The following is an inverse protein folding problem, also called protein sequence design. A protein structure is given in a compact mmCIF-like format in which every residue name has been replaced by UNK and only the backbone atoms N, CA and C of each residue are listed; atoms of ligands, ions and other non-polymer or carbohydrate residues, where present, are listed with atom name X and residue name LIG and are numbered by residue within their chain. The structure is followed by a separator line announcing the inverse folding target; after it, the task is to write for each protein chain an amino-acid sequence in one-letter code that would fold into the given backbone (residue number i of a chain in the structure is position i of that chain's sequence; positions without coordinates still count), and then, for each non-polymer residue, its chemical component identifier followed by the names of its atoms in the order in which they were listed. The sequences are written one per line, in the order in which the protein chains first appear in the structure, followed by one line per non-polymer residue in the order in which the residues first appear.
data_IF_184825081611
#
_entry.id   IF_184825081611
#
_cell.length_a   1.000
_cell.length_b   1.000
_cell.length_c   1.000
_cell.angle_alpha   90.00
_cell.angle_beta   90.00
_cell.angle_gamma   90.00
#
_symmetry.space_group_name_H-M   'P 1'
#
loop_
_entity.id
_entity.type
_entity.pdbx_description
1 polymer ?
#
# COMPACT_ATOMS: atom_id res chain seq x y z
N UNK A 1 -12.04 -24.57 -29.74
CA UNK A 1 -12.46 -22.99 -30.08
C UNK A 1 -11.89 -22.27 -29.20
N UNK A 2 -12.83 -22.21 -28.13
CA UNK A 2 -12.26 -21.58 -27.05
C UNK A 2 -10.90 -21.45 -26.33
N UNK A 3 -10.59 -22.76 -26.09
CA UNK A 3 -9.29 -23.51 -25.11
C UNK A 3 -8.21 -22.71 -26.19
N UNK A 4 -8.16 -23.15 -27.58
CA UNK A 4 -7.18 -23.09 -28.79
C UNK A 4 -7.24 -21.61 -29.25
N UNK A 5 -8.06 -20.65 -29.06
CA UNK A 5 -7.62 -18.82 -28.78
C UNK A 5 -7.12 -18.60 -27.54
N UNK A 6 -7.52 -18.94 -26.35
CA UNK A 6 -6.81 -18.53 -25.13
C UNK A 6 -5.08 -19.16 -25.49
N UNK A 7 -4.95 -20.54 -25.70
CA UNK A 7 -3.83 -20.71 -25.93
C UNK A 7 -3.20 -19.87 -26.89
N UNK A 8 -3.65 -19.85 -27.57
CA UNK A 8 -3.03 -18.52 -28.68
C UNK A 8 -2.69 -17.28 -28.57
N UNK A 9 -3.68 -16.95 -27.55
CA UNK A 9 -2.98 -15.60 -27.33
C UNK A 9 -2.51 -15.79 -26.21
N UNK A 10 -2.33 -16.72 -25.17
CA UNK A 10 -0.74 -16.62 -24.68
C UNK A 10 0.47 -17.32 -25.52
N UNK A 11 -0.02 -17.57 -26.19
CA UNK A 11 2.14 -17.77 -27.15
C UNK A 11 2.00 -16.57 -27.59
N UNK A 12 1.21 -15.59 -28.13
CA UNK A 12 1.51 -14.06 -28.66
C UNK A 12 1.91 -13.11 -27.36
N UNK A 13 1.56 -13.80 -26.25
CA UNK A 13 1.96 -12.54 -24.98
C UNK A 13 3.16 -13.27 -24.58
N UNK A 14 3.51 -13.94 -24.86
CA UNK A 14 4.93 -14.63 -24.46
C UNK A 14 5.86 -14.21 -25.14
N UNK A 15 5.36 -14.46 -26.93
CA UNK A 15 5.96 -13.90 -27.82
C UNK A 15 6.91 -12.40 -27.67
N UNK A 16 5.78 -12.13 -27.32
CA UNK A 16 5.56 -10.30 -27.26
C UNK A 16 6.59 -9.75 -26.04
N UNK A 17 6.45 -10.34 -25.03
CA UNK A 17 7.52 -10.18 -23.49
C UNK A 17 8.76 -10.52 -23.79
N UNK A 18 8.94 -11.64 -24.80
CA UNK A 18 10.78 -11.93 -25.28
C UNK A 18 11.23 -11.03 -26.27
N UNK A 19 10.06 -10.21 -26.83
CA UNK A 19 10.83 -8.71 -27.84
C UNK A 19 11.12 -7.96 -27.02
N UNK A 20 10.06 -7.05 -25.80
CA UNK A 20 10.10 -6.59 -24.91
C UNK A 20 11.23 -6.56 -24.06
N UNK A 21 11.69 -7.97 -23.89
CA UNK A 21 12.66 -7.91 -22.87
C UNK A 21 14.30 -7.76 -23.67
N UNK A 22 14.00 -8.37 -25.48
CA UNK A 22 15.45 -8.14 -26.15
C UNK A 22 15.32 -6.71 -26.15
N UNK A 23 14.48 -5.79 -26.29
CA UNK A 23 14.83 -4.50 -26.60
C UNK A 23 14.87 -3.26 -25.83
N UNK A 24 14.41 -4.11 -24.36
CA UNK A 24 14.71 -3.26 -23.53
C UNK A 24 16.53 -2.99 -22.92
N UNK A 25 17.36 -4.28 -22.94
CA UNK A 25 18.24 -4.62 -23.78
C UNK A 25 19.13 -3.74 -24.20
N UNK A 26 18.59 -3.38 -25.26
CA UNK A 26 19.17 -2.61 -26.21
C UNK A 26 18.68 -1.30 -27.01
N UNK A 27 17.62 -0.73 -26.49
CA UNK A 27 16.68 0.75 -26.12
C UNK A 27 17.81 2.01 -26.17
N UNK A 28 17.69 3.01 -26.59
CA UNK A 28 17.88 4.33 -25.81
C UNK A 28 17.47 4.39 -24.58
N UNK A 29 17.98 5.35 -23.66
CA UNK A 29 17.42 5.45 -22.15
C UNK A 29 15.75 6.13 -22.51
N UNK A 30 15.45 6.85 -23.25
CA UNK A 30 14.50 7.73 -22.95
C UNK A 30 12.77 6.73 -23.62
N UNK A 31 13.18 5.33 -24.41
CA UNK A 31 12.70 4.31 -24.59
C UNK A 31 12.58 3.62 -23.17
N UNK A 32 13.13 3.23 -22.23
CA UNK A 32 12.97 2.53 -21.95
C UNK A 32 12.34 2.21 -20.51
N UNK A 33 11.71 2.78 -20.21
CA UNK A 33 10.62 3.99 -19.18
C UNK A 33 9.44 3.21 -20.01
N UNK A 34 9.30 3.28 -21.43
CA UNK A 34 7.98 3.29 -21.94
C UNK A 34 8.22 1.45 -22.18
N UNK A 35 8.91 0.81 -23.05
CA UNK A 35 9.21 -0.84 -23.13
C UNK A 35 9.53 -1.15 -21.44
N UNK A 36 9.54 -0.70 -20.33
CA UNK A 36 9.13 -1.11 -19.00
C UNK A 36 8.09 -1.45 -18.16
N UNK A 37 7.36 -0.22 -18.70
CA UNK A 37 5.87 -0.32 -18.42
C UNK A 37 5.43 -1.41 -19.18
N UNK A 38 4.96 -1.27 -20.27
CA UNK A 38 4.83 -2.15 -21.62
C UNK A 38 5.05 -3.84 -20.89
N UNK A 39 6.58 -4.15 -21.05
CA UNK A 39 6.87 -5.21 -20.57
C UNK A 39 6.11 -5.84 -18.99
N UNK A 40 5.77 -4.74 -17.74
CA UNK A 40 5.25 -5.17 -16.67
C UNK A 40 3.79 -5.57 -16.98
N UNK A 41 3.29 -5.06 -17.62
CA UNK A 41 2.03 -5.37 -18.19
C UNK A 41 1.51 -6.79 -19.38
N UNK A 42 2.54 -7.21 -19.84
CA UNK A 42 2.43 -8.12 -20.65
C UNK A 42 2.62 -9.23 -19.53
N UNK A 43 3.94 -8.86 -19.21
CA UNK A 43 4.81 -10.14 -18.06
C UNK A 43 3.42 -10.76 -16.92
N UNK A 44 2.56 -9.25 -16.82
CA UNK A 44 1.41 -9.75 -15.66
C UNK A 44 0.48 -10.58 -15.95
N UNK A 45 0.26 -10.94 -17.45
CA UNK A 45 -0.65 -12.25 -17.83
C UNK A 45 -0.11 -13.37 -18.03
N UNK A 46 1.34 -13.51 -18.20
CA UNK A 46 2.34 -14.75 -18.47
C UNK A 46 2.23 -15.28 -17.51
N UNK A 47 2.38 -16.86 -17.80
CA UNK A 47 2.58 -17.59 -16.70
C UNK A 47 3.36 -18.70 -17.55
N UNK A 48 4.65 -18.41 -17.80
CA UNK A 48 5.64 -18.83 -18.80
C UNK A 48 7.15 -19.12 -17.96
N UNK A 49 7.48 -19.89 -16.63
CA UNK A 49 8.27 -19.72 -15.89
C UNK A 49 10.06 -19.21 -16.58
N UNK A 50 9.89 -19.69 -17.74
CA UNK A 50 11.18 -19.73 -18.74
C UNK A 50 11.10 -17.94 -18.68
N UNK A 51 10.43 -17.26 -19.04
CA UNK A 51 10.26 -15.66 -18.75
C UNK A 51 11.06 -15.17 -17.61
N UNK A 52 10.49 -15.38 -16.54
CA UNK A 52 11.78 -15.14 -15.25
C UNK A 52 12.84 -15.71 -15.51
N UNK A 53 13.42 -16.82 -15.78
CA UNK A 53 14.87 -16.87 -16.84
C UNK A 53 15.45 -15.74 -17.34
N UNK A 54 14.76 -15.18 -18.15
CA UNK A 54 15.29 -14.41 -18.97
C UNK A 54 15.39 -13.05 -18.57
N UNK A 55 13.94 -12.68 -17.54
CA UNK A 55 14.60 -11.99 -16.95
C UNK A 55 15.33 -11.46 -16.07
N UNK A 56 15.50 -12.77 -15.34
CA UNK A 56 17.09 -12.60 -14.59
C UNK A 56 18.41 -12.75 -15.51
N UNK A 57 18.35 -13.13 -16.41
CA UNK A 57 19.49 -12.66 -17.30
C UNK A 57 20.11 -11.00 -17.60
N UNK A 58 18.21 -10.38 -17.87
CA UNK A 58 18.58 -9.26 -18.33
C UNK A 58 18.64 -8.23 -16.90
N UNK A 59 18.46 -8.48 -16.02
CA UNK A 59 18.95 -8.08 -14.96
C UNK A 59 20.12 -7.80 -14.07
N UNK A 60 20.58 -9.10 -14.30
CA UNK A 60 22.39 -8.97 -14.59
C UNK A 60 23.39 -7.82 -15.47
N UNK A 61 22.89 -7.32 -16.86
CA UNK A 61 23.12 -6.05 -17.45
C UNK A 61 22.72 -4.98 -16.83
N UNK A 62 21.30 -4.72 -16.14
CA UNK A 62 20.52 -3.46 -16.15
C UNK A 62 21.20 -2.70 -14.92
N UNK A 63 21.11 -1.67 -15.00
CA UNK A 63 21.42 -0.62 -14.22
C UNK A 63 19.97 -0.03 -13.65
N UNK A 64 20.27 1.11 -12.68
CA UNK A 64 18.96 2.33 -12.44
C UNK A 64 17.85 1.47 -12.83
N UNK A 65 17.24 2.42 -13.41
CA UNK A 65 15.78 2.26 -13.37
C UNK A 65 14.86 1.57 -14.43
N UNK A 66 15.81 1.15 -14.92
CA UNK A 66 14.94 -0.29 -15.91
C UNK A 66 15.30 -1.48 -14.68
N UNK A 67 16.01 -1.41 -13.85
CA UNK A 67 16.15 -2.71 -12.81
C UNK A 67 14.76 -2.73 -12.07
N UNK A 68 13.88 -1.68 -11.85
CA UNK A 68 12.55 -1.61 -10.77
C UNK A 68 11.20 -1.84 -11.69
N UNK A 69 11.26 -1.36 -12.91
CA UNK A 69 10.80 -2.35 -14.20
C UNK A 69 10.94 -3.96 -14.58
N UNK A 70 12.02 -4.28 -14.12
CA UNK A 70 12.00 -5.53 -14.01
C UNK A 70 11.74 -6.37 -12.97
N UNK A 71 12.29 -5.73 -11.56
CA UNK A 71 11.38 -6.17 -10.21
C UNK A 71 10.04 -5.80 -10.54
N UNK A 72 9.67 -4.79 -10.76
CA UNK A 72 7.66 -4.61 -11.10
C UNK A 72 7.19 -5.62 -11.70
N UNK A 73 7.78 -6.06 -12.72
CA UNK A 73 6.89 -7.49 -13.31
C UNK A 73 7.31 -8.47 -13.16
N UNK A 74 8.32 -8.80 -12.39
CA UNK A 74 8.68 -9.68 -11.69
C UNK A 74 6.85 -9.91 -10.38
N UNK A 75 6.95 -9.02 -9.75
CA UNK A 75 5.93 -8.71 -8.62
C UNK A 75 4.56 -9.35 -9.10
N UNK A 76 4.31 -9.14 -10.41
CA UNK A 76 3.09 -9.13 -11.34
C UNK A 76 2.85 -10.58 -11.86
N UNK A 77 4.08 -10.80 -12.26
CA UNK A 77 3.72 -12.28 -12.64
C UNK A 77 3.67 -13.26 -11.16
N UNK A 78 2.22 -13.91 -12.26
CA UNK A 78 1.50 -15.08 -10.69
C UNK A 78 2.55 -16.59 -11.21
N UNK A 79 3.62 -16.21 -11.30
CA UNK A 79 4.49 -17.90 -11.02
C UNK A 79 5.42 -17.73 -10.08
N UNK A 80 5.26 -19.13 -9.26
CA UNK A 80 6.16 -19.17 -7.97
C UNK A 80 7.80 -18.76 -8.41
N UNK A 81 8.40 -18.94 -9.71
CA UNK A 81 9.84 -18.48 -9.62
C UNK A 81 9.79 -17.17 -9.68
N UNK A 82 8.93 -16.32 -10.04
CA UNK A 82 9.24 -14.98 -9.66
C UNK A 82 9.35 -14.36 -8.48
N UNK A 83 8.50 -15.02 -7.36
CA UNK A 83 8.52 -15.17 -6.04
C UNK A 83 9.65 -15.56 -5.65
N UNK A 84 10.30 -16.28 -6.09
CA UNK A 84 11.74 -17.00 -5.21
C UNK A 84 13.05 -16.21 -6.17
N UNK A 85 12.64 -15.46 -7.17
CA UNK A 85 13.74 -14.57 -7.61
C UNK A 85 13.32 -13.53 -6.39
N UNK A 86 12.70 -13.04 -6.58
CA UNK A 86 12.26 -11.83 -5.53
C UNK A 86 13.21 -11.98 -4.03
N UNK A 87 12.83 -13.08 -3.87
CA UNK A 87 13.15 -13.79 -2.50
C UNK A 87 15.14 -13.82 -2.69
N UNK A 88 15.09 -14.01 -3.75
CA UNK A 88 17.18 -13.88 -3.66
C UNK A 88 17.52 -12.59 -3.69
N UNK A 89 16.60 -11.67 -4.96
CA UNK A 89 17.12 -10.38 -4.76
C UNK A 89 17.28 -9.68 -3.75
N UNK A 90 16.16 -10.00 -2.18
CA UNK A 90 15.85 -9.13 -0.96
C UNK A 90 17.04 -9.26 -0.60
N UNK A 91 18.14 -10.36 -0.74
CA UNK A 91 19.24 -10.70 -0.28
C UNK A 91 20.49 -9.67 -0.51
N UNK A 92 20.12 -8.85 -1.61
CA UNK A 92 21.12 -8.44 -2.45
C UNK A 92 21.37 -6.82 -1.54
N UNK A 93 22.83 -6.02 -1.96
CA UNK A 93 23.03 -4.83 -1.10
C UNK A 93 22.48 -3.43 -1.12
N UNK A 94 21.98 -3.34 -2.60
CA UNK A 94 21.62 -2.50 -3.00
C UNK A 94 20.07 -2.33 -2.39
N UNK A 95 20.27 -0.90 -1.71
CA UNK A 95 18.57 -0.71 -1.07
C UNK A 95 17.27 -0.27 -2.28
N UNK A 96 17.91 0.17 -2.93
CA UNK A 96 16.38 0.29 -4.21
C UNK A 96 16.08 -0.39 -4.44
N UNK A 97 16.44 -1.50 -4.94
CA UNK A 97 16.04 -2.96 -5.03
C UNK A 97 15.72 -4.23 -3.70
N UNK A 98 15.36 -3.61 -3.26
CA UNK A 98 15.13 -4.51 -1.78
C UNK A 98 13.45 -3.46 -1.73
N UNK A 99 14.11 -2.42 -1.92
CA UNK A 99 12.78 -1.29 -1.68
C UNK A 99 11.72 -1.97 -2.72
N UNK A 100 12.25 -2.09 -3.95
CA UNK A 100 11.34 -2.34 -4.91
C UNK A 100 10.99 -3.79 -4.83
N UNK A 101 11.63 -4.88 -4.33
CA UNK A 101 11.39 -6.08 -3.79
C UNK A 101 10.37 -6.29 -2.92
N UNK A 102 10.16 -5.61 -1.97
CA UNK A 102 9.11 -5.64 -0.56
C UNK A 102 8.18 -5.25 -1.17
N UNK A 103 8.14 -4.16 -1.98
CA UNK A 103 6.35 -4.16 -2.75
C UNK A 103 6.25 -4.81 -3.92
N UNK A 104 6.76 -5.58 -4.53
CA UNK A 104 6.71 -6.66 -6.00
C UNK A 104 6.23 -7.71 -5.16
N UNK A 105 6.90 -8.07 -3.87
CA UNK A 105 6.32 -9.20 -3.20
C UNK A 105 4.91 -9.68 -2.75
N UNK A 106 4.24 -8.31 -2.18
CA UNK A 106 3.01 -8.23 -2.40
C UNK A 106 2.03 -9.21 -3.38
N UNK A 107 2.47 -9.39 -4.54
CA UNK A 107 1.63 -10.38 -5.44
C UNK A 107 2.21 -11.55 -5.19
N UNK A 108 3.47 -12.10 -4.59
CA UNK A 108 3.72 -13.62 -4.10
C UNK A 108 3.63 -13.65 -2.47
N UNK A 109 2.76 -14.48 -1.96
CA UNK A 109 2.02 -14.67 -0.32
C UNK A 109 2.83 -15.61 -0.51
N UNK A 110 3.17 -16.57 -0.72
CA UNK A 110 4.24 -17.91 -0.92
C UNK A 110 5.77 -17.34 -0.08
N UNK A 111 6.12 -15.91 -0.14
CA UNK A 111 7.01 -15.45 -0.01
C UNK A 111 7.04 -14.88 1.59
N UNK A 112 6.35 -15.05 1.95
CA UNK A 112 5.44 -13.76 3.53
C UNK A 112 6.72 -13.75 4.32
N UNK A 113 7.36 -15.02 4.60
CA UNK A 113 8.58 -14.91 5.53
C UNK A 113 9.42 -14.12 5.18
N UNK A 114 9.97 -13.54 3.82
CA UNK A 114 10.73 -12.88 3.22
C UNK A 114 10.24 -11.23 3.61
N UNK A 115 8.84 -11.13 3.51
CA UNK A 115 8.48 -9.58 4.24
C UNK A 115 8.73 -9.31 5.56
N UNK A 116 8.43 -10.57 6.40
CA UNK A 116 8.51 -10.40 7.70
C UNK A 116 9.93 -10.23 8.20
N UNK A 117 10.73 -10.68 7.32
CA UNK A 117 12.24 -10.08 7.72
C UNK A 117 12.33 -8.76 7.33
N UNK A 118 12.13 -8.76 6.19
CA UNK A 118 12.22 -7.17 5.50
C UNK A 118 11.68 -5.96 6.40
N UNK A 119 10.84 -6.23 7.45
CA UNK A 119 10.63 -5.55 8.24
C UNK A 119 11.55 -5.19 9.39
N UNK A 120 12.70 -6.13 9.29
CA UNK A 120 14.01 -5.52 10.30
C UNK A 120 14.90 -5.41 9.31
N UNK A 121 15.06 -4.65 8.17
CA UNK A 121 15.67 -4.01 7.37
C UNK A 121 16.34 -2.47 7.74
N UNK A 122 17.97 -2.23 7.45
CA UNK A 122 18.69 -0.83 8.29
C UNK A 122 17.73 -0.30 7.05
N UNK A 123 17.24 -0.47 6.36
CA UNK A 123 16.46 1.50 5.76
C UNK A 123 15.07 1.23 5.67
N UNK A 124 14.48 2.08 5.90
CA UNK A 124 13.08 2.59 6.18
C UNK A 124 11.93 2.49 4.83
N UNK A 125 12.27 2.69 4.03
CA UNK A 125 11.79 2.54 2.71
C UNK A 125 11.16 0.77 2.44
N UNK A 126 12.29 0.24 2.70
CA UNK A 126 12.02 -1.12 2.70
C UNK A 126 11.51 -1.87 3.83
N UNK A 127 11.22 -1.98 5.28
CA UNK A 127 10.30 -1.41 6.09
C UNK A 127 9.14 -1.03 5.76
N UNK A 128 8.90 -0.10 5.25
CA UNK A 128 7.49 0.60 5.01
C UNK A 128 6.53 -0.22 3.69
N UNK A 129 7.41 -0.84 2.99
CA UNK A 129 7.02 -1.32 1.74
C UNK A 129 6.61 -2.48 2.68
N UNK A 130 7.13 -3.15 3.00
CA UNK A 130 7.51 -4.81 4.18
C UNK A 130 5.87 -4.60 4.76
N UNK A 131 5.85 -3.68 5.43
CA UNK A 131 4.71 -3.55 6.19
C UNK A 131 3.43 -3.13 5.22
N UNK A 132 3.37 -2.84 4.56
CA UNK A 132 2.30 -2.39 3.66
C UNK A 132 1.70 -3.64 2.18
N UNK A 133 3.16 -4.38 1.64
CA UNK A 133 2.33 -5.87 1.57
C UNK A 133 1.74 -6.69 1.92
N UNK A 134 2.48 -6.62 3.73
CA UNK A 134 1.99 -7.55 4.57
C UNK A 134 0.57 -7.49 4.47
N UNK A 135 0.14 -6.25 4.61
CA UNK A 135 -1.04 -5.84 5.09
C UNK A 135 -2.25 -6.17 3.79
N UNK A 136 -1.80 -6.18 2.29
CA UNK A 136 -2.29 -6.37 1.07
C UNK A 136 -2.50 -7.82 1.14
N UNK A 137 -1.22 -8.77 1.68
CA UNK A 137 -1.58 -9.93 1.56
C UNK A 137 -2.65 -10.61 2.35
N UNK A 138 -2.94 -10.10 3.61
CA UNK A 138 -2.84 -10.16 5.07
C UNK A 138 -3.08 -11.49 5.19
N UNK A 139 -1.33 -11.17 5.66
CA UNK A 139 -0.44 -12.11 6.19
C UNK A 139 -0.73 -12.37 7.68
N UNK A 140 -1.72 -13.35 8.05
CA UNK A 140 -1.65 -13.39 9.56
C UNK A 140 -0.95 -13.84 10.50
N UNK A 141 0.35 -14.83 10.23
CA UNK A 141 1.92 -14.61 10.75
C UNK A 141 2.83 -13.65 11.11
N UNK A 142 2.42 -12.59 10.35
CA UNK A 142 2.88 -10.96 10.64
C UNK A 142 2.33 -10.52 11.60
N UNK A 143 1.45 -11.21 12.14
CA UNK A 143 0.93 -10.32 13.33
C UNK A 143 1.73 -9.61 14.33
N UNK A 144 2.80 -10.28 14.63
CA UNK A 144 3.13 -10.14 16.03
C UNK A 144 4.45 -8.77 15.30
N UNK A 145 5.15 -9.51 14.06
CA UNK A 145 6.15 -8.21 13.40
C UNK A 145 5.38 -7.02 13.00
N UNK A 146 4.27 -6.94 12.68
CA UNK A 146 4.13 -5.76 12.51
C UNK A 146 3.34 -4.78 13.99
N UNK A 147 3.01 -5.23 14.54
CA UNK A 147 2.38 -5.20 15.89
C UNK A 147 3.71 -4.45 16.77
N UNK A 148 5.41 -4.75 16.59
CA UNK A 148 6.42 -4.08 16.64
C UNK A 148 7.30 -2.75 15.40
N UNK A 149 6.57 -3.36 14.42
CA UNK A 149 6.78 -2.02 13.11
C UNK A 149 5.94 -0.72 13.46
N UNK A 150 4.31 -1.15 14.23
CA UNK A 150 3.63 -0.31 14.52
C UNK A 150 4.47 1.22 15.56
N UNK A 151 5.62 0.72 16.01
CA UNK A 151 6.67 1.59 17.15
C UNK A 151 7.62 2.17 16.52
N UNK A 152 7.70 1.99 15.09
CA UNK A 152 9.16 2.59 14.08
C UNK A 152 8.91 3.70 14.38
N UNK A 153 10.30 4.33 14.79
CA UNK A 153 10.67 5.90 14.74
C UNK A 153 10.07 6.28 13.28
N UNK A 154 10.19 6.07 12.16
CA UNK A 154 9.71 6.58 10.75
C UNK A 154 8.15 6.47 10.93
N UNK A 155 7.95 7.47 10.60
CA UNK A 155 6.39 7.99 10.28
C UNK A 155 5.72 6.65 9.14
N UNK A 156 6.69 6.19 8.17
CA UNK A 156 5.81 5.48 7.19
C UNK A 156 5.97 4.00 7.50
N UNK A 157 6.94 3.88 8.22
CA UNK A 157 6.57 2.41 8.63
C UNK A 157 5.98 2.16 9.57
N UNK A 158 5.49 3.21 10.53
CA UNK A 158 4.66 3.17 11.89
C UNK A 158 3.46 2.92 11.53
N UNK A 159 3.32 4.12 9.93
CA UNK A 159 1.72 4.26 9.85
C UNK A 159 1.04 3.08 8.89
N UNK A 160 1.99 2.78 8.16
CA UNK A 160 1.74 1.55 6.97
C UNK A 160 1.25 0.05 7.94
N UNK A 161 2.02 -0.09 9.34
CA UNK A 161 2.24 -1.27 10.25
C UNK A 161 1.08 -1.19 10.52
N UNK A 162 0.04 0.09 11.10
CA UNK A 162 -0.94 -0.07 11.95
C UNK A 162 -2.46 -0.13 11.26
N UNK A 163 -1.94 0.38 9.62
CA UNK A 163 -3.16 0.28 8.68
C UNK A 163 -3.01 -1.42 8.11
N UNK A 164 -1.63 -2.18 8.08
CA UNK A 164 -1.62 -3.53 8.18
C UNK A 164 -2.34 -4.52 8.90
N UNK A 165 -1.63 -4.09 9.92
CA UNK A 165 -2.61 -4.62 11.64
C UNK A 165 -3.89 -4.61 11.68
N UNK A 166 -4.98 -3.94 10.84
CA UNK A 166 -6.45 -3.52 10.56
C UNK A 166 -6.68 -4.62 9.57
N UNK A 167 -5.99 -4.69 8.43
CA UNK A 167 -6.03 -5.28 7.27
C UNK A 167 -5.95 -7.07 7.70
N UNK A 168 -4.85 -7.43 8.58
CA UNK A 168 -4.51 -9.03 8.20
C UNK A 168 -5.60 -9.24 9.60
N UNK A 169 -5.72 -8.13 10.58
CA UNK A 169 -6.77 -9.07 11.90
C UNK A 169 -8.36 -9.26 11.76
N UNK A 170 -8.37 -8.40 10.61
CA UNK A 170 -9.78 -8.09 10.15
C UNK A 170 -10.94 -9.35 10.68
N UNK A 171 -10.19 -10.93 10.09
CA UNK A 171 -10.72 -11.91 10.24
C UNK A 171 -9.61 -12.88 10.79
N UNK A 172 -9.10 -12.80 12.12
CA UNK A 172 -8.24 -13.16 12.55
C UNK A 172 -8.71 -13.65 13.97
N UNK A 173 -8.17 -15.11 14.86
CA UNK A 173 -8.89 -15.04 16.22
C UNK A 173 -7.89 -14.05 17.10
N UNK A 174 -6.44 -13.56 17.01
CA UNK A 174 -5.93 -12.69 17.52
C UNK A 174 -6.17 -11.09 17.02
N UNK A 175 -7.03 -10.73 16.65
CA UNK A 175 -7.65 -9.37 16.34
C UNK A 175 -7.76 -8.78 17.94
N UNK A 176 -7.74 -9.13 18.76
CA UNK A 176 -7.84 -8.15 20.21
C UNK A 176 -6.65 -7.60 20.90
N UNK A 177 -5.27 -8.55 20.11
CA UNK A 177 -3.70 -7.95 19.86
C UNK A 177 -3.86 -6.81 19.16
N UNK A 178 -4.01 -7.34 17.97
CA UNK A 178 -4.14 -5.88 16.74
C UNK A 178 -4.93 -4.86 17.01
N UNK A 179 -6.15 -5.10 18.23
CA UNK A 179 -6.87 -3.92 18.62
C UNK A 179 -6.49 -2.81 19.88
N UNK A 180 -5.61 -3.95 20.80
CA UNK A 180 -4.73 -3.01 21.54
C UNK A 180 -3.64 -2.22 21.15
N UNK A 181 -2.89 -2.62 20.01
CA UNK A 181 -1.88 -1.91 19.55
C UNK A 181 -2.34 -0.79 18.88
N UNK A 182 -3.24 -1.10 18.19
CA UNK A 182 -3.75 0.00 17.18
C UNK A 182 -4.80 1.27 18.10
N UNK A 183 -5.46 0.91 19.72
CA UNK A 183 -5.76 1.53 20.10
C UNK A 183 -4.89 2.26 20.92
N UNK A 184 -3.50 2.14 21.39
CA UNK A 184 -2.76 2.44 21.66
C UNK A 184 -1.94 3.65 20.85
N UNK A 185 -1.93 3.51 19.62
CA UNK A 185 -1.31 4.25 18.16
C UNK A 185 -2.19 5.67 18.07
N UNK A 186 -3.31 5.41 18.95
CA UNK A 186 -4.54 6.77 18.55
C UNK A 186 -3.71 7.91 19.49
N UNK A 187 -2.42 7.34 20.78
CA UNK A 187 -1.87 8.57 21.51
C UNK A 187 -0.48 8.80 20.74
N UNK A 188 -0.42 8.77 19.61
CA UNK A 188 0.88 8.50 18.98
C UNK A 188 0.63 10.20 18.55
N UNK A 189 2.72 11.10 18.64
CA UNK A 189 2.16 11.94 18.69
C UNK A 189 2.32 12.52 16.86
N UNK A 190 2.17 11.11 15.89
CA UNK A 190 2.62 11.17 14.31
C UNK A 190 1.09 11.46 14.17
N UNK A 191 0.61 12.66 12.97
CA UNK A 191 -0.79 12.42 12.68
C UNK A 191 -1.00 11.23 11.67
N UNK A 192 -0.16 10.73 10.71
CA UNK A 192 -0.56 9.75 10.13
C UNK A 192 -0.49 8.17 10.81
N UNK A 193 0.29 8.43 11.79
CA UNK A 193 -0.10 6.72 12.95
C UNK A 193 -1.62 7.17 13.43
N UNK A 194 -1.94 7.97 14.07
CA UNK A 194 -3.14 8.11 14.28
C UNK A 194 -4.43 8.05 13.45
N UNK A 195 -3.99 8.77 12.54
CA UNK A 195 -4.99 8.55 11.38
C UNK A 195 -5.19 6.59 10.61
N UNK A 196 -3.73 6.15 10.41
CA UNK A 196 -3.84 5.30 9.98
C UNK A 196 -4.07 4.23 11.11
N UNK A 197 -4.20 4.48 12.47
CA UNK A 197 -4.72 3.57 13.59
C UNK A 197 -6.56 3.32 13.62
N UNK A 198 -6.85 4.31 13.23
CA UNK A 198 -8.60 4.66 12.92
C UNK A 198 -8.98 3.98 11.94
N UNK A 199 -8.05 3.86 10.79
CA UNK A 199 -8.45 3.10 9.53
C UNK A 199 -8.56 1.63 10.22
N UNK A 200 -7.39 1.22 10.99
CA UNK A 200 -7.28 -0.03 11.14
C UNK A 200 -8.27 -0.71 12.17
N UNK A 201 -8.54 -0.11 13.01
CA UNK A 201 -10.11 0.59 14.24
C UNK A 201 -11.46 0.34 13.05
N UNK A 202 -11.40 0.68 12.16
CA UNK A 202 -12.37 0.67 10.97
C UNK A 202 -12.60 -0.79 10.51
N UNK A 203 -11.32 -1.17 10.31
CA UNK A 203 -11.15 -2.22 9.12
C UNK A 203 -11.50 -3.20 10.03
N UNK A 204 -11.16 -3.08 11.24
CA UNK A 204 -11.30 -4.27 12.66
C UNK A 204 -13.11 -4.35 13.04
N UNK A 205 -14.05 -3.34 12.68
CA UNK A 205 -14.68 -3.24 13.02
C UNK A 205 -14.85 -3.41 14.84
N UNK A 206 -13.87 -2.43 15.31
CA UNK A 206 -13.78 -2.28 16.79
C UNK A 206 -13.61 -0.27 16.75
N UNK A 207 -13.53 -0.25 17.94
CA UNK A 207 -13.58 1.10 18.90
C UNK A 207 -12.56 0.64 19.73
N UNK A 208 -12.05 2.03 20.33
CA UNK A 208 -11.47 1.97 21.39
C UNK A 208 -12.40 2.66 22.77
N UNK A 209 -12.01 3.29 23.55
CA UNK A 209 -12.91 4.42 25.02
C UNK A 209 -13.56 5.22 23.38
N UNK A 210 -14.93 5.14 23.77
CA UNK A 210 -15.56 6.19 23.06
C UNK A 210 -14.95 7.62 23.03
N UNK A 211 -14.59 8.18 24.07
CA UNK A 211 -14.54 9.27 24.44
C UNK A 211 -12.98 9.80 23.94
N UNK A 212 -11.99 9.10 23.63
CA UNK A 212 -10.86 9.15 22.64
C UNK A 212 -11.07 9.48 21.11
N UNK A 213 -11.99 8.56 20.11
CA UNK A 213 -12.50 8.63 19.22
C UNK A 213 -13.23 10.23 18.63
N UNK A 214 -14.45 10.25 20.02
CA UNK A 214 -15.12 11.29 20.13
C UNK A 214 -14.12 13.27 19.98
N UNK A 215 -13.10 13.13 21.00
CA UNK A 215 -11.63 13.65 21.01
C UNK A 215 -11.00 14.19 19.79
N UNK A 216 -10.82 12.92 19.31
CA UNK A 216 -10.02 13.21 18.10
C UNK A 216 -10.74 13.96 17.01
N UNK A 217 -12.08 13.38 16.61
CA UNK A 217 -12.86 13.91 15.95
C UNK A 217 -12.86 15.28 16.30
N UNK A 218 -12.97 15.93 17.39
CA UNK A 218 -13.32 17.39 17.14
C UNK A 218 -12.21 18.42 17.27
N UNK A 219 -10.88 17.57 17.75
CA UNK A 219 -10.12 18.71 18.68
C UNK A 219 -8.59 18.18 17.74
N UNK A 220 -8.53 16.98 17.29
CA UNK A 220 -7.09 16.71 16.45
C UNK A 220 -6.75 18.06 15.97
N UNK A 221 -5.65 18.25 15.75
CA UNK A 221 -4.86 19.40 14.96
C UNK A 221 -4.85 19.08 13.12
N UNK A 222 -4.49 18.16 13.38
CA UNK A 222 -4.47 17.48 11.76
C UNK A 222 -5.67 16.45 10.86
N UNK A 223 -6.46 17.62 10.32
CA UNK A 223 -7.51 17.05 9.87
C UNK A 223 -7.64 15.79 8.93
N UNK A 224 -6.30 15.26 8.72
CA UNK A 224 -6.87 13.44 7.84
C UNK A 224 -7.29 12.86 9.13
N UNK A 225 -6.64 12.84 10.71
CA UNK A 225 -7.02 12.37 11.57
C UNK A 225 -8.61 12.64 11.88
N UNK A 226 -9.02 14.02 12.42
CA UNK A 226 -10.37 13.86 12.31
C UNK A 226 -11.00 13.64 10.93
N UNK A 227 -10.81 13.11 9.85
CA UNK A 227 -11.57 12.55 8.80
C UNK A 227 -11.51 11.01 8.97
N UNK A 228 -10.65 10.40 9.40
CA UNK A 228 -10.62 9.30 9.42
C UNK A 228 -11.63 8.80 11.20
N UNK A 229 -11.29 9.72 11.91
CA UNK A 229 -12.35 9.65 13.10
C UNK A 229 -13.42 10.07 12.65
N UNK A 230 -14.42 10.65 11.85
CA UNK A 230 -15.34 10.72 11.25
C UNK A 230 -16.12 9.26 10.48
N UNK A 231 -14.74 8.44 9.85
CA UNK A 231 -15.07 7.15 9.33
C UNK A 231 -15.76 6.03 10.50
N UNK A 232 -14.68 6.31 11.17
CA UNK A 232 -14.95 5.08 12.58
C UNK A 232 -16.35 5.57 13.04
N UNK A 233 -16.44 7.02 13.43
CA UNK A 233 -17.70 7.49 13.98
C UNK A 233 -19.40 6.73 13.69
N UNK A 234 -19.27 6.83 12.15
CA UNK A 234 -20.50 6.50 11.39
C UNK A 234 -20.30 4.47 11.14
N UNK A 235 -19.45 3.95 11.63
CA UNK A 235 -19.41 2.10 11.45
C UNK A 235 -19.47 2.19 13.23
N UNK A 236 -19.23 3.36 14.01
CA UNK A 236 -19.44 2.66 15.53
C UNK A 236 -21.06 3.38 15.83
N UNK A 237 -21.50 4.38 15.45
CA UNK A 237 -22.81 4.50 15.16
C UNK A 237 -23.70 3.38 14.72
N UNK A 238 -23.34 3.17 12.88
CA UNK A 238 -24.07 2.05 13.03
C UNK A 238 -24.31 0.71 13.56
N UNK A 239 -23.08 0.42 14.34
CA UNK A 239 -22.90 -0.97 15.38
C UNK A 239 -23.10 -0.70 16.69
N UNK A 240 -23.16 0.34 17.24
CA UNK A 240 -23.71 0.03 18.58
C UNK A 240 -25.75 0.15 18.71
N UNK A 241 -25.81 -0.12 19.85
CA UNK A 241 -27.48 -0.28 20.25
C UNK A 241 -27.96 1.04 20.47
N UNK A 242 -29.29 0.93 20.04
CA UNK A 242 -29.59 2.30 20.60
C UNK A 242 -29.10 3.57 22.14
N UNK A 243 -29.65 2.68 22.76
CA UNK A 243 -29.02 3.32 23.89
C UNK A 243 -27.54 3.92 23.70
N UNK A 244 -26.53 3.82 22.92
CA UNK A 244 -24.78 3.76 22.73
C UNK A 244 -25.01 5.01 21.53
N UNK A 245 -25.72 4.55 20.91
CA UNK A 245 -25.36 5.90 19.40
C UNK A 245 -26.07 7.20 19.67
N UNK A 246 -26.15 7.64 20.48
CA UNK A 246 -26.37 9.47 20.67
C UNK A 246 -25.27 10.32 20.47
N UNK A 247 -24.32 9.54 21.34
CA UNK A 247 -22.88 10.38 21.64
C UNK A 247 -22.09 10.34 19.94
N UNK A 248 -22.32 9.04 19.48
CA UNK A 248 -21.82 9.19 17.99
C UNK A 248 -22.54 10.55 16.89
N UNK A 249 -23.55 9.76 16.51
CA UNK A 249 -24.52 10.58 15.88
C UNK A 249 -24.40 12.34 16.56
N UNK A 250 -24.24 12.74 17.70
CA UNK A 250 -24.13 14.48 17.83
C UNK A 250 -22.96 14.84 17.39
N UNK A 251 -21.52 13.89 18.20
CA UNK A 251 -20.39 14.44 17.03
C UNK A 251 -20.20 14.14 15.92
N UNK A 252 -20.99 13.55 15.23
CA UNK A 252 -20.60 14.07 13.77
C UNK A 252 -21.83 15.02 13.06
N UNK A 253 -22.75 15.58 13.71
CA UNK A 253 -23.83 16.74 13.84
C UNK A 253 -22.98 17.82 13.89
N UNK A 254 -21.91 17.57 15.21
CA UNK A 254 -21.46 18.84 15.94
C UNK A 254 -20.00 19.29 14.70
N UNK A 255 -19.94 18.19 13.81
CA UNK A 255 -18.47 18.20 12.74
C UNK A 255 -19.11 19.07 11.91
N UNK A 256 -20.81 18.54 11.41
CA UNK A 256 -20.84 19.15 10.23
C UNK A 256 -20.70 20.94 9.96
N UNK A 257 -21.46 20.87 11.32
CA UNK A 257 -21.21 22.66 11.79
C UNK A 257 -20.41 23.41 11.87
N UNK A 258 -19.22 22.42 12.70
CA UNK A 258 -17.97 23.54 12.83
C UNK A 258 -16.88 23.17 12.53
N UNK A 259 -16.71 22.43 11.86
CA UNK A 259 -15.78 22.11 10.71
C UNK A 259 -15.50 22.57 9.54
N UNK A 260 -13.98 23.34 9.51
CA UNK A 260 -13.25 24.14 8.40
C UNK A 260 -13.27 23.65 7.21
N UNK A 261 -12.56 22.18 7.92
CA UNK A 261 -11.74 21.79 6.78
C UNK A 261 -13.21 20.60 5.53
N UNK A 262 -13.42 21.26 4.51
CA UNK A 262 -14.39 20.64 3.49
C UNK A 262 -14.14 19.19 3.32
N UNK A 263 -13.27 18.81 3.16
CA UNK A 263 -13.10 16.88 2.80
C UNK A 263 -13.73 16.65 4.43
N UNK A 264 -13.38 17.11 5.61
CA UNK A 264 -13.66 16.26 6.70
C UNK A 264 -15.28 16.38 7.21
N UNK A 265 -15.70 17.70 7.13
CA UNK A 265 -17.31 18.19 6.91
C UNK A 265 -18.03 17.52 6.08
N UNK A 266 -17.56 17.16 4.85
CA UNK A 266 -18.51 16.31 3.95
C UNK A 266 -18.35 14.50 4.57
N UNK A 267 -17.34 13.98 4.97
CA UNK A 267 -17.44 12.89 5.80
C UNK A 267 -17.96 12.78 6.82
N UNK A 268 -18.18 13.85 8.12
CA UNK A 268 -18.92 14.02 8.76
C UNK A 268 -20.44 13.64 8.68
N UNK A 269 -20.62 14.38 7.27
CA UNK A 269 -22.41 14.37 6.81
C UNK A 269 -22.81 12.66 5.85
N UNK A 270 -21.80 12.70 5.35
CA UNK A 270 -21.82 10.86 4.20
C UNK A 270 -20.63 10.32 4.68
N UNK A 271 -21.12 9.08 5.02
CA UNK A 271 -20.24 7.64 5.44
C UNK A 271 -19.42 7.84 4.55
N UNK A 272 -17.88 6.92 4.36
CA UNK A 272 -17.42 6.12 3.52
C UNK A 272 -17.69 5.18 2.86
N UNK A 273 -17.98 5.33 1.38
CA UNK A 273 -19.01 4.36 0.41
C UNK A 273 -17.37 3.22 0.17
N UNK A 274 -17.43 2.31 0.46
CA UNK A 274 -16.27 1.44 0.48
C UNK A 274 -16.12 0.61 -1.12
N UNK A 275 -15.50 0.89 -1.96
CA UNK A 275 -15.49 0.19 -3.64
C UNK A 275 -15.63 -1.41 -3.44
N UNK A 276 -16.12 -2.22 -4.01
CA UNK A 276 -16.27 -4.01 -3.77
C UNK A 276 -15.20 -3.81 -5.42
N UNK A 277 -14.88 -3.05 -6.08
CA UNK A 277 -14.00 -3.23 -7.35
C UNK A 277 -12.73 -2.90 -6.81
N UNK A 278 -11.60 -3.70 -7.28
CA UNK A 278 -10.37 -3.79 -7.31
C UNK A 278 -9.75 -3.28 -8.82
N UNK A 279 -8.60 -2.78 -8.40
CA UNK A 279 -8.04 -2.21 -10.25
C UNK A 279 -6.44 -2.56 -9.86
N UNK A 280 -5.51 -2.75 -10.59
CA UNK A 280 -4.30 -2.18 -10.41
C UNK A 280 -3.55 -0.91 -10.99
N UNK A 281 -2.88 0.15 -10.30
CA UNK A 281 -2.79 1.26 -10.64
C UNK A 281 -0.99 1.13 -10.48
N UNK A 282 -0.79 2.50 -11.66
CA UNK A 282 0.69 2.73 -11.51
C UNK A 282 0.40 4.37 -10.84
N UNK A 283 1.02 4.82 -10.11
CA UNK A 283 1.00 5.96 -9.74
C UNK A 283 2.51 6.55 -10.08
N UNK A 284 2.28 7.94 -10.50
CA UNK A 284 3.55 8.74 -10.90
C UNK A 284 3.45 9.73 -10.04
N UNK A 285 4.25 9.90 -9.16
CA UNK A 285 4.42 11.15 -7.60
C UNK A 285 4.99 12.12 -8.17
N UNK A 286 4.44 12.96 -8.85
CA UNK A 286 5.02 14.22 -9.52
C UNK A 286 4.86 15.33 -8.24
N UNK A 287 6.08 15.85 -7.52
CA UNK A 287 6.02 16.63 -6.51
C UNK A 287 5.53 18.47 -6.99
N UNK A 288 4.70 19.34 -6.28
CA UNK A 288 4.50 20.84 -6.72
C UNK A 288 5.06 21.39 -7.40
N UNK A 289 4.36 22.23 -8.95
CA UNK A 289 5.29 23.27 -9.08
C UNK A 289 6.82 22.45 -9.94
N UNK A 290 6.57 20.91 -10.39
CA UNK A 290 7.10 19.96 -11.56
C UNK A 290 6.06 19.55 -12.65
N UNK A 291 6.75 18.91 -13.54
CA UNK A 291 6.23 18.35 -14.88
C UNK A 291 6.60 17.43 -14.84
N UNK A 292 7.51 16.28 -14.03
CA UNK A 292 8.45 15.03 -14.26
C UNK A 292 8.22 14.11 -12.79
N UNK A 293 8.29 13.28 -13.07
CA UNK A 293 8.45 12.28 -12.02
C UNK A 293 9.71 12.47 -11.28
N UNK A 294 9.96 12.63 -9.62
CA UNK A 294 11.04 12.76 -9.24
C UNK A 294 11.87 11.24 -8.40
N UNK A 295 13.06 10.66 -8.70
CA UNK A 295 13.11 9.30 -8.01
C UNK A 295 13.38 9.63 -6.61
N UNK A 296 12.93 8.51 -5.98
CA UNK A 296 12.46 8.44 -4.50
C UNK A 296 11.68 10.04 -4.08
N UNK A 297 10.84 10.20 -4.75
CA UNK A 297 10.00 11.58 -4.32
C UNK A 297 8.94 10.66 -2.83
N UNK A 298 8.75 11.24 -1.81
CA UNK A 298 8.15 11.07 -1.00
C UNK A 298 6.73 11.23 -0.80
N UNK A 299 6.18 9.81 -0.30
CA UNK A 299 4.55 10.04 -0.90
C UNK A 299 3.52 9.90 0.06
N UNK A 300 2.25 10.48 0.27
CA UNK A 300 0.95 9.42 1.47
C UNK A 300 -0.30 9.33 0.29
N UNK A 301 -0.06 8.39 -0.15
CA UNK A 301 -0.81 7.76 -1.31
C UNK A 301 -2.83 7.26 -0.53
N UNK A 302 -3.68 8.07 -0.73
CA UNK A 302 -4.78 7.76 -0.08
C UNK A 302 -5.84 7.38 -1.23
N UNK A 303 -5.83 5.56 -0.93
CA UNK A 303 -6.89 4.95 -1.56
C UNK A 303 -8.40 5.40 -1.11
N UNK A 304 -9.42 4.81 -2.28
CA UNK A 304 -10.81 4.53 -2.31
C UNK A 304 -11.03 4.45 -1.30
N UNK A 305 -10.87 3.68 -0.64
CA UNK A 305 -11.40 3.04 1.02
C UNK A 305 -10.77 3.41 2.39
N UNK A 306 -10.49 4.84 2.08
CA UNK A 306 -9.10 5.41 3.53
C UNK A 306 -7.84 4.96 3.47
N UNK A 307 -7.70 4.04 3.31
CA UNK A 307 -6.47 3.34 3.89
C UNK A 307 -5.38 4.37 3.19
N UNK A 308 -4.14 4.84 4.15
CA UNK A 308 -2.90 5.56 3.15
C UNK A 308 -1.77 4.52 3.44
N UNK A 309 -1.22 4.46 2.31
CA UNK A 309 0.19 3.90 2.28
C UNK A 309 1.57 5.22 1.86
N UNK A 310 2.16 5.20 2.92
CA UNK A 310 3.14 6.35 2.83
C UNK A 310 4.54 5.27 2.71
N UNK A 311 5.34 6.51 1.70
CA UNK A 311 6.73 5.95 1.25
C UNK A 311 7.19 6.39 0.69
N UNK A 312 8.28 6.44 -0.32
CA UNK A 312 9.02 6.72 -0.92
C UNK A 312 9.09 6.20 -2.05
N UNK A 313 8.87 6.45 -3.88
CA UNK A 313 9.02 6.27 -4.97
C UNK A 313 10.07 5.44 -5.51
N UNK A 314 10.13 4.83 -6.21
CA UNK A 314 11.47 4.08 -6.39
C UNK A 314 12.43 4.90 -7.97
N UNK A 315 13.16 4.28 -8.46
CA UNK A 315 14.15 5.39 -9.16
C UNK A 315 13.51 5.93 -10.45
N UNK A 316 12.09 5.56 -10.58
CA UNK A 316 11.52 5.95 -11.49
C UNK A 316 10.45 7.62 -11.15
N UNK A 317 10.13 7.54 -9.83
CA UNK A 317 9.24 8.40 -9.30
C UNK A 317 8.12 7.55 -9.32
N UNK A 318 7.94 6.42 -9.69
CA UNK A 318 6.77 5.47 -9.63
C UNK A 318 6.34 4.88 -8.46
N UNK A 319 5.08 4.67 -8.50
CA UNK A 319 4.86 3.37 -7.50
C UNK A 319 3.58 2.63 -7.87
N UNK A 320 3.96 0.95 -7.84
CA UNK A 320 2.69 0.52 -8.29
C UNK A 320 2.24 -0.15 -7.32
N UNK A 321 0.41 0.03 -6.96
CA UNK A 321 -0.39 -0.67 -6.41
C UNK A 321 -1.43 -1.55 -7.12
N UNK A 322 -0.87 -3.06 -6.57
CA UNK A 322 -1.54 -4.07 -6.81
C UNK A 322 -2.74 -3.97 -6.50
N UNK A 323 -3.62 -4.20 -7.19
CA UNK A 323 -5.26 -4.20 -6.18
C UNK A 323 -5.59 -3.43 -5.48
N UNK A 324 -5.77 -2.11 -6.19
CA UNK A 324 -6.52 -0.98 -5.11
C UNK A 324 -7.79 -0.85 -5.27
N UNK A 325 -8.76 -0.55 -4.35
CA UNK A 325 -9.68 -0.26 -4.74
C UNK A 325 -10.00 1.03 -5.70
N UNK A 326 -11.21 0.78 -6.69
CA UNK A 326 -11.27 1.32 -7.49
C UNK A 326 -12.20 2.75 -7.09
N UNK A 327 -11.39 3.87 -7.60
CA UNK A 327 -12.26 4.64 -7.28
C UNK A 327 -10.87 5.81 -7.44
N UNK A 328 -11.29 7.55 -6.53
CA UNK A 328 -10.13 8.57 -6.53
C UNK A 328 -9.48 7.95 -5.62
N UNK A 329 -7.97 8.37 -6.47
CA UNK A 329 -6.71 8.00 -5.44
C UNK A 329 -6.27 9.82 -5.34
N UNK A 330 -5.65 10.30 -4.23
CA UNK A 330 -5.40 11.49 -3.88
C UNK A 330 -3.63 11.14 -3.42
N UNK A 331 -2.89 12.45 -3.41
CA UNK A 331 -1.92 12.64 -2.59
C UNK A 331 -2.12 13.46 -1.61
N UNK A 332 -1.87 12.89 -0.29
CA UNK A 332 -1.99 13.83 0.48
C UNK A 332 -0.66 14.86 1.09
N UNK A 333 0.00 15.55 2.23
CA UNK A 333 1.00 15.93 2.33
C UNK A 333 2.07 14.76 2.83
N UNK A 334 3.23 15.44 2.00
CA UNK A 334 4.24 14.24 2.25
C UNK A 334 4.49 13.41 3.48
N UNK A 335 4.62 12.10 4.02
CA UNK A 335 4.81 12.01 4.87
C UNK A 335 5.82 12.36 5.80
N UNK A 336 6.69 12.75 4.91
CA UNK A 336 8.20 13.34 5.58
C UNK A 336 8.07 14.55 6.12
N UNK A 337 6.51 15.26 5.50
CA UNK A 337 6.48 16.53 6.23
C UNK A 337 5.24 16.59 7.18
N UNK A 338 4.50 15.20 7.33
CA UNK A 338 3.86 15.07 8.89
C UNK A 338 4.35 15.62 9.79
N UNK A 339 4.55 16.23 10.35
CA UNK A 339 5.20 16.92 11.91
C UNK A 339 4.39 16.23 13.38
#
# INVERSE_FOLDING_TARGET
RRAASQALAAVRIDAAAGQLLHRLGAAAEQDRQALGMALSGVLARSHDASLVARVKQTLVSTRETERDALIEALGRMHVAAAGRLLAQLAKRPQRDDRRKVAEALAGHPAEVQVLIDLLRDADPGVRANAAWSLGKQRAGAALPALSKAAHDIEVTVAGNAVVALGQVAANDPQRNDANRVLCRALDDYRPYVRAGALTGLRQLHRGCKPQLVLRLARHDDHWRVRLAAADLLHQLASAAPPSQRRPYALALRHCVQEERHAAVAARCETPLQVPSAQEDVVVFVIPTAQTSTQPRAPFALVLADGRMRLGVADRRGIVFEANAPAGSLSLAVPAALAR
#
